data_IF_764788943764
#
_entry.id   IF_764788943764
#
_cell.length_a   1.000
_cell.length_b   1.000
_cell.length_c   1.000
_cell.angle_alpha   90.00
_cell.angle_beta   90.00
_cell.angle_gamma   90.00
#
_symmetry.space_group_name_H-M   'P 1'
#
loop_
_entity.id
_entity.type
_entity.pdbx_description
1 polymer ?
#
# COMPACT_ATOMS: atom_id res chain seq x y z
N UNK A 1 69.81 -35.22 32.65
CA UNK A 1 69.87 -35.79 33.83
C UNK A 1 70.66 -34.62 35.05
N UNK A 2 69.55 -33.73 35.28
CA UNK A 2 69.69 -33.14 36.56
C UNK A 2 68.61 -33.41 37.70
N UNK A 3 69.18 -33.91 38.66
CA UNK A 3 68.38 -34.51 39.50
C UNK A 3 68.47 -33.39 40.81
N UNK A 4 67.12 -33.17 40.93
CA UNK A 4 66.54 -32.05 41.82
C UNK A 4 66.52 -32.39 43.39
N UNK A 5 67.46 -32.73 44.30
CA UNK A 5 67.35 -32.62 45.52
C UNK A 5 66.78 -31.52 46.44
N UNK A 6 65.55 -32.25 47.12
CA UNK A 6 64.39 -32.11 47.87
C UNK A 6 64.97 -31.48 49.00
N UNK A 7 65.77 -30.27 49.38
CA UNK A 7 66.26 -29.69 51.23
C UNK A 7 64.70 -30.28 51.52
N UNK A 8 64.93 -31.46 52.83
CA UNK A 8 63.65 -31.45 53.98
C UNK A 8 64.33 -30.49 55.08
N UNK A 9 63.41 -29.30 55.20
CA UNK A 9 63.21 -28.76 56.23
C UNK A 9 63.35 -29.12 57.41
N UNK A 10 64.20 -29.55 58.88
CA UNK A 10 63.74 -30.28 59.84
C UNK A 10 63.44 -29.13 60.61
N UNK A 11 62.13 -28.36 60.91
CA UNK A 11 61.13 -27.11 61.56
C UNK A 11 61.51 -28.02 62.85
N UNK A 12 62.69 -27.42 64.28
CA UNK A 12 62.65 -27.75 65.16
C UNK A 12 60.84 -27.45 65.49
N UNK A 13 61.08 -28.77 66.97
CA UNK A 13 59.56 -28.34 67.51
C UNK A 13 58.50 -26.71 68.00
N UNK A 14 60.01 -25.74 68.31
CA UNK A 14 59.69 -24.67 68.72
C UNK A 14 58.97 -23.65 67.59
N UNK A 15 59.71 -24.05 66.73
CA UNK A 15 59.26 -23.11 64.99
C UNK A 15 57.77 -23.79 64.97
N UNK A 16 57.49 -25.01 65.09
CA UNK A 16 56.31 -25.28 64.49
C UNK A 16 55.41 -24.90 65.41
N UNK A 17 55.71 -24.65 66.59
CA UNK A 17 54.53 -24.38 68.00
C UNK A 17 54.21 -22.55 67.41
N UNK A 18 55.26 -22.39 67.18
CA UNK A 18 55.47 -20.47 66.56
C UNK A 18 54.12 -20.32 65.65
N UNK A 19 54.68 -21.14 64.48
CA UNK A 19 54.16 -21.07 63.14
C UNK A 19 52.25 -21.41 63.68
N UNK A 20 52.14 -23.07 64.32
CA UNK A 20 50.63 -22.66 64.76
C UNK A 20 50.03 -21.38 65.22
N UNK A 21 50.65 -20.96 66.24
CA UNK A 21 50.10 -19.97 67.17
C UNK A 21 49.71 -18.41 65.96
N UNK A 22 50.93 -18.61 64.95
CA UNK A 22 50.71 -17.29 63.92
C UNK A 22 49.47 -17.83 63.17
N UNK A 23 49.09 -18.59 62.24
CA UNK A 23 47.99 -19.46 62.44
C UNK A 23 46.89 -19.33 62.90
N UNK A 24 46.86 -19.63 63.57
CA UNK A 24 45.19 -19.71 64.95
C UNK A 24 44.98 -18.03 65.23
N UNK A 25 46.03 -17.18 65.28
CA UNK A 25 45.59 -15.52 65.33
C UNK A 25 45.24 -15.19 63.95
N UNK A 26 45.50 -15.66 62.91
CA UNK A 26 45.19 -14.76 61.23
C UNK A 26 43.81 -15.66 61.20
N UNK A 27 43.66 -16.88 61.99
CA UNK A 27 42.19 -17.50 61.22
C UNK A 27 41.29 -16.73 62.44
N UNK A 28 41.54 -16.32 63.38
CA UNK A 28 40.98 -15.37 64.71
C UNK A 28 40.83 -14.05 63.82
N UNK A 29 41.75 -13.29 63.16
CA UNK A 29 41.44 -11.81 62.64
C UNK A 29 40.25 -11.89 61.45
N UNK A 30 40.76 -13.11 60.83
CA UNK A 30 39.75 -13.38 59.61
C UNK A 30 38.29 -13.73 60.15
N UNK A 31 38.32 -14.70 60.99
CA UNK A 31 36.81 -14.97 61.87
C UNK A 31 35.97 -13.65 62.23
N UNK A 32 37.05 -12.43 62.94
CA UNK A 32 36.56 -11.32 63.32
C UNK A 32 36.34 -10.50 62.58
N UNK A 33 37.02 -10.38 60.84
CA UNK A 33 36.52 -9.75 59.83
C UNK A 33 35.45 -9.91 59.07
N UNK A 34 34.93 -11.35 58.63
CA UNK A 34 34.41 -11.92 58.28
C UNK A 34 32.94 -11.94 59.00
N UNK A 35 33.23 -11.82 60.11
CA UNK A 35 31.98 -11.68 61.12
C UNK A 35 30.82 -11.12 60.68
N UNK A 36 29.99 -10.80 59.72
CA UNK A 36 29.09 -9.86 59.63
C UNK A 36 28.56 -8.87 61.44
N UNK A 37 28.46 -7.77 60.84
CA UNK A 37 28.50 -6.49 61.87
C UNK A 37 26.75 -6.52 61.83
N UNK A 38 25.34 -7.15 62.61
CA UNK A 38 24.07 -6.89 62.48
C UNK A 38 23.92 -5.61 62.10
N UNK A 39 23.75 -5.14 61.10
CA UNK A 39 23.27 -4.19 60.66
C UNK A 39 21.95 -3.82 61.54
N UNK A 40 21.98 -2.32 61.97
CA UNK A 40 20.70 -2.06 63.39
C UNK A 40 19.40 -1.96 61.82
N UNK A 41 18.76 -2.22 62.42
CA UNK A 41 17.28 -2.31 61.76
C UNK A 41 16.81 -0.52 61.72
N UNK A 42 17.01 0.04 60.81
CA UNK A 42 16.48 1.29 60.64
C UNK A 42 15.16 1.01 59.54
N UNK A 43 14.21 1.05 61.28
CA UNK A 43 12.89 1.02 60.76
C UNK A 43 12.29 2.40 60.95
N UNK A 44 12.21 2.69 59.63
CA UNK A 44 11.37 3.74 58.60
C UNK A 44 10.55 4.56 58.99
N UNK A 45 10.84 5.68 60.04
CA UNK A 45 9.57 7.07 60.72
C UNK A 45 8.60 7.30 59.56
N UNK A 46 7.47 6.72 59.88
CA UNK A 46 6.15 6.93 58.23
C UNK A 46 5.19 7.75 59.59
N UNK A 47 5.30 9.12 58.67
CA UNK A 47 4.63 10.20 59.33
C UNK A 47 2.79 9.40 58.67
N UNK A 48 2.12 9.35 59.62
CA UNK A 48 0.73 8.81 59.58
C UNK A 48 -0.05 10.15 59.90
N UNK A 49 -1.15 10.56 58.36
CA UNK A 49 -2.06 11.37 58.61
C UNK A 49 -3.39 11.07 58.27
N UNK A 50 -4.40 11.74 59.15
CA UNK A 50 -5.71 11.15 58.77
C UNK A 50 -6.19 11.29 57.87
N UNK A 51 -6.69 9.68 57.39
CA UNK A 51 -7.28 9.87 56.02
C UNK A 51 -8.57 10.96 56.09
N UNK A 52 -8.81 12.11 55.01
CA UNK A 52 -10.08 12.29 54.93
C UNK A 52 -10.34 11.77 53.57
N UNK A 53 -12.34 11.95 53.74
CA UNK A 53 -12.96 11.23 52.40
C UNK A 53 -13.15 12.86 51.48
N UNK A 54 -13.26 12.90 50.64
CA UNK A 54 -13.20 14.19 49.64
C UNK A 54 -13.25 13.63 48.10
N UNK A 55 -13.91 14.06 47.68
CA UNK A 55 -14.84 14.14 46.28
C UNK A 55 -13.23 14.79 45.00
N UNK A 56 -12.78 13.32 44.84
CA UNK A 56 -11.48 13.90 43.96
C UNK A 56 -12.01 13.67 42.36
N UNK A 57 -12.12 15.05 41.62
CA UNK A 57 -12.52 14.91 40.17
C UNK A 57 -10.80 14.31 39.52
N UNK A 58 -11.50 12.79 39.06
CA UNK A 58 -10.30 12.03 38.38
C UNK A 58 -9.70 12.63 36.65
N UNK A 59 -9.35 13.80 36.52
CA UNK A 59 -9.22 13.39 34.82
C UNK A 59 -7.94 12.56 34.41
N UNK A 60 -8.71 11.40 33.35
CA UNK A 60 -7.81 11.26 32.16
C UNK A 60 -7.50 11.76 30.85
N UNK A 61 -6.30 11.99 30.91
CA UNK A 61 -5.44 12.48 29.62
C UNK A 61 -5.15 11.36 28.74
N UNK A 62 -5.96 11.59 28.02
CA UNK A 62 -5.89 10.26 26.67
C UNK A 62 -5.44 10.95 25.52
N UNK A 63 -4.04 10.38 24.89
CA UNK A 63 -3.77 10.76 23.19
C UNK A 63 -4.73 9.59 22.41
N UNK A 64 -5.33 10.61 21.49
CA UNK A 64 -6.17 10.02 20.35
C UNK A 64 -5.32 9.98 19.10
N UNK A 65 -6.05 8.99 18.21
CA UNK A 65 -5.44 9.64 17.00
C UNK A 65 -7.01 9.17 16.11
N UNK A 66 -7.40 11.00 15.75
CA UNK A 66 -8.56 10.93 14.55
C UNK A 66 -8.15 9.97 13.36
N UNK A 67 -8.59 8.97 12.59
CA UNK A 67 -8.70 8.99 11.27
C UNK A 67 -9.81 9.16 11.08
N UNK A 68 -9.88 9.51 9.52
CA UNK A 68 -11.04 9.25 8.41
C UNK A 68 -11.85 7.77 8.40
N UNK A 69 -12.84 7.53 8.65
CA UNK A 69 -13.73 6.01 8.33
C UNK A 69 -13.30 5.70 7.04
N UNK A 70 -13.93 6.77 6.27
CA UNK A 70 -13.32 6.06 4.58
C UNK A 70 -12.36 6.80 4.14
N UNK A 71 -11.28 6.45 3.60
CA UNK A 71 -9.86 7.46 2.75
C UNK A 71 -10.16 6.40 1.80
N UNK A 72 -10.14 7.46 0.41
CA UNK A 72 -9.94 6.97 -0.84
C UNK A 72 -8.85 8.13 -1.32
N UNK A 73 -7.41 7.36 -2.16
CA UNK A 73 -6.56 8.10 -2.95
C UNK A 73 -7.25 7.94 -4.35
N UNK A 74 -7.43 9.32 -4.77
CA UNK A 74 -7.88 9.78 -5.75
C UNK A 74 -6.61 9.69 -6.82
N UNK A 75 -6.72 8.83 -8.48
CA UNK A 75 -5.40 9.08 -9.38
C UNK A 75 -5.92 8.85 -10.87
N UNK A 76 -5.12 9.45 -11.07
CA UNK A 76 -5.46 8.99 -12.69
C UNK A 76 -5.29 8.25 -13.50
N UNK A 77 -6.34 7.72 -14.12
CA UNK A 77 -6.12 6.33 -15.01
C UNK A 77 -5.48 6.54 -16.50
N UNK A 78 -5.27 7.65 -16.50
CA UNK A 78 -4.77 8.27 -18.49
C UNK A 78 -3.75 9.09 -17.81
N UNK A 79 -2.80 9.21 -18.96
CA UNK A 79 -1.63 9.64 -19.05
C UNK A 79 -1.92 11.24 -19.44
N UNK A 80 -0.96 12.45 -18.82
CA UNK A 80 -1.65 13.75 -19.73
C UNK A 80 -1.20 14.95 -19.07
N UNK A 81 -0.74 15.94 -19.40
CA UNK A 81 -0.87 16.97 -18.49
C UNK A 81 -2.29 17.68 -17.90
N UNK A 82 -1.92 17.51 -16.45
CA UNK A 82 -2.85 18.78 -16.18
C UNK A 82 -3.49 19.77 -16.18
N UNK A 83 -4.43 20.08 -16.73
CA UNK A 83 -5.06 21.44 -17.51
C UNK A 83 -5.83 22.64 -16.26
N UNK A 84 -6.59 21.67 -15.63
CA UNK A 84 -7.32 22.09 -14.67
C UNK A 84 -7.77 21.25 -13.71
N UNK A 85 -7.83 22.47 -12.66
CA UNK A 85 -8.01 22.01 -10.81
C UNK A 85 -9.34 22.40 -10.61
N UNK A 86 -10.60 21.85 -10.32
CA UNK A 86 -11.77 22.52 -9.89
C UNK A 86 -11.89 22.11 -8.40
N UNK A 87 -10.74 22.51 -7.66
CA UNK A 87 -11.27 22.42 -5.71
C UNK A 87 -10.12 23.05 -5.20
N UNK A 88 -10.55 23.75 -4.43
CA UNK A 88 -9.72 24.05 -3.13
C UNK A 88 -9.47 23.04 -2.11
N UNK A 89 -8.26 22.67 -1.24
CA UNK A 89 -7.32 21.91 -0.18
C UNK A 89 -8.38 22.35 0.98
N UNK A 90 -9.21 21.23 1.60
CA UNK A 90 -9.48 21.20 2.76
C UNK A 90 -11.08 21.48 2.46
N UNK A 91 -11.72 21.51 1.67
CA UNK A 91 -13.32 22.10 1.00
C UNK A 91 -13.85 20.35 0.99
N UNK A 92 -14.86 20.56 1.35
CA UNK A 92 -16.05 19.46 1.06
C UNK A 92 -16.58 19.47 -0.67
N UNK A 93 -16.16 17.89 -0.51
CA UNK A 93 -16.72 17.85 -1.91
C UNK A 93 -17.79 16.98 -1.94
N UNK A 94 -18.45 16.78 -3.21
CA UNK A 94 -19.22 15.72 -3.30
C UNK A 94 -19.07 14.67 -4.41
N UNK A 95 -19.84 13.66 -3.98
CA UNK A 95 -19.52 12.65 -5.05
C UNK A 95 -19.73 13.17 -5.89
N UNK A 96 -19.02 12.17 -7.48
CA UNK A 96 -19.21 12.69 -8.39
C UNK A 96 -18.57 14.17 -8.86
N UNK A 97 -18.52 14.83 -8.16
CA UNK A 97 -17.65 16.20 -8.27
C UNK A 97 -16.74 16.25 -9.24
N UNK A 98 -16.21 16.83 -10.15
CA UNK A 98 -14.93 16.90 -11.22
C UNK A 98 -14.37 17.60 -10.39
N UNK A 99 -13.01 17.04 -10.31
CA UNK A 99 -11.66 17.29 -9.42
C UNK A 99 -10.44 18.16 -10.46
N UNK A 100 -10.02 17.28 -11.43
CA UNK A 100 -8.67 17.27 -11.97
C UNK A 100 -9.80 17.64 -13.53
N UNK A 101 -9.02 17.88 -14.25
CA UNK A 101 -9.18 17.78 -15.97
C UNK A 101 -8.01 17.88 -16.85
N UNK A 102 -7.46 16.27 -17.47
CA UNK A 102 -6.25 16.28 -18.24
C UNK A 102 -6.71 16.56 -19.21
N UNK A 103 -5.62 16.85 -19.90
CA UNK A 103 -5.44 17.26 -21.46
C UNK A 103 -6.20 16.98 -22.34
N UNK A 104 -7.62 16.77 -22.65
CA UNK A 104 -8.31 15.91 -23.24
C UNK A 104 -8.34 15.31 -25.25
N UNK A 105 -7.01 16.68 -25.44
CA UNK A 105 -7.25 16.79 -27.10
C UNK A 105 -6.63 15.33 -27.98
N UNK A 106 -5.52 14.47 -27.38
CA UNK A 106 -4.96 13.75 -27.72
C UNK A 106 -6.36 12.40 -27.69
N UNK A 107 -6.74 12.66 -26.62
CA UNK A 107 -8.25 11.07 -26.27
C UNK A 107 -9.26 11.46 -27.00
N UNK A 108 -9.56 13.11 -27.65
CA UNK A 108 -10.72 13.50 -28.55
C UNK A 108 -10.37 13.16 -30.10
N UNK A 109 -9.35 13.53 -30.05
CA UNK A 109 -8.56 12.68 -31.62
C UNK A 109 -8.49 11.38 -31.98
N UNK A 110 -8.41 10.32 -30.77
CA UNK A 110 -8.39 9.08 -30.83
C UNK A 110 -10.01 8.56 -31.28
N UNK A 111 -10.69 9.19 -30.21
CA UNK A 111 -12.21 8.83 -30.37
C UNK A 111 -12.58 9.09 -31.55
N UNK A 112 -12.43 10.20 -32.74
CA UNK A 112 -12.58 10.84 -33.49
C UNK A 112 -12.20 9.48 -34.85
N UNK A 113 -10.88 9.06 -34.59
CA UNK A 113 -10.05 8.31 -35.53
C UNK A 113 -11.13 6.73 -35.54
N UNK A 114 -11.42 6.34 -34.52
CA UNK A 114 -11.71 5.12 -33.99
C UNK A 114 -13.74 5.19 -34.37
N UNK A 115 -14.24 6.29 -34.61
CA UNK A 115 -15.30 6.43 -35.10
C UNK A 115 -15.50 6.38 -36.40
N UNK A 116 -14.39 6.75 -36.75
CA UNK A 116 -14.50 7.16 -38.35
C UNK A 116 -13.90 5.91 -38.96
N UNK A 117 -13.23 5.31 -38.26
CA UNK A 117 -12.82 3.47 -38.78
C UNK A 117 -14.26 2.80 -38.64
N UNK A 118 -15.22 3.00 -37.29
CA UNK A 118 -16.66 2.66 -37.60
C UNK A 118 -17.81 2.43 -38.38
N UNK A 119 -17.30 3.95 -39.12
CA UNK A 119 -18.33 4.39 -39.81
C UNK A 119 -17.75 3.66 -41.31
N UNK A 120 -16.46 3.60 -41.31
CA UNK A 120 -15.85 3.00 -42.95
C UNK A 120 -16.32 1.14 -42.88
N UNK A 121 -16.41 0.76 -41.63
CA UNK A 121 -16.51 -0.91 -41.67
C UNK A 121 -17.92 -0.94 -41.47
N UNK A 122 -18.61 -0.46 -41.06
CA UNK A 122 -19.75 -0.38 -41.17
C UNK A 122 -20.33 -0.33 -42.74
N UNK A 123 -19.88 0.81 -43.43
CA UNK A 123 -20.41 0.53 -44.86
C UNK A 123 -20.12 -0.15 -46.07
N UNK A 124 -18.57 -0.12 -44.95
CA UNK A 124 -18.48 -2.45 -45.90
C UNK A 124 -19.59 -3.63 -45.40
N UNK A 125 -19.64 -3.57 -43.97
CA UNK A 125 -20.86 -4.48 -43.80
C UNK A 125 -21.86 -4.21 -44.60
N UNK A 126 -22.53 -2.77 -44.70
CA UNK A 126 -23.26 -2.55 -45.72
C UNK A 126 -23.74 -3.24 -46.73
N UNK A 127 -22.47 -2.99 -47.54
CA UNK A 127 -21.42 -3.22 -48.85
C UNK A 127 -21.99 -4.74 -48.73
N UNK A 128 -21.19 -5.91 -48.01
CA UNK A 128 -21.43 -7.04 -48.25
C UNK A 128 -22.76 -7.77 -48.17
N UNK A 129 -23.28 -6.89 -46.96
CA UNK A 129 -24.94 -7.76 -47.10
C UNK A 129 -25.68 -7.05 -48.18
N UNK A 130 -25.75 -6.40 -48.80
CA UNK A 130 -26.64 -6.15 -50.29
C UNK A 130 -25.96 -7.15 -51.21
N UNK A 131 -24.09 -7.72 -51.72
CA UNK A 131 -24.18 -8.15 -52.25
C UNK A 131 -24.51 -9.42 -51.97
N UNK A 132 -24.49 -10.41 -50.55
CA UNK A 132 -25.34 -11.58 -50.14
C UNK A 132 -26.69 -11.53 -50.17
N UNK A 133 -27.40 -10.25 -50.03
CA UNK A 133 -28.95 -10.48 -50.30
C UNK A 133 -29.63 -10.31 -52.02
N UNK A 134 -28.23 -10.29 -53.05
CA UNK A 134 -28.61 -9.86 -54.37
C UNK A 134 -28.19 -11.59 -54.72
N UNK A 135 -26.89 -12.34 -54.63
CA UNK A 135 -26.54 -13.38 -54.53
C UNK A 135 -27.47 -14.44 -54.47
N UNK A 136 -28.18 -14.50 -52.91
CA UNK A 136 -28.36 -15.19 -52.32
C UNK A 136 -30.09 -15.54 -53.42
N UNK A 137 -30.73 -15.00 -53.76
CA UNK A 137 -31.77 -15.23 -54.41
C UNK A 137 -31.63 -15.30 -56.12
N UNK A 138 -30.35 -15.66 -56.55
CA UNK A 138 -29.38 -16.18 -57.67
C UNK A 138 -29.47 -17.17 -57.74
N UNK A 139 -29.04 -17.80 -56.62
CA UNK A 139 -28.89 -19.44 -56.11
C UNK A 139 -30.00 -20.05 -56.25
N UNK A 140 -30.76 -19.35 -55.56
CA UNK A 140 -32.24 -20.08 -55.62
C UNK A 140 -33.35 -20.53 -56.75
N UNK A 141 -32.59 -19.32 -57.70
CA UNK A 141 -32.87 -19.64 -59.39
C UNK A 141 -32.10 -20.44 -60.07
N UNK A 142 -30.78 -20.92 -59.26
CA UNK A 142 -29.73 -21.34 -60.50
C UNK A 142 -29.19 -20.82 -61.12
N UNK A 143 -28.93 -19.45 -60.87
CA UNK A 143 -28.54 -18.63 -61.53
C UNK A 143 -26.95 -18.10 -61.33
N UNK A 144 -26.57 -18.58 -60.05
CA UNK A 144 -25.15 -18.44 -59.20
C UNK A 144 -24.98 -19.63 -58.91
N UNK A 145 -23.60 -19.36 -58.63
CA UNK A 145 -23.26 -21.14 -57.96
C UNK A 145 -22.74 -21.21 -56.19
N UNK A 146 -22.68 -22.31 -55.70
CA UNK A 146 -22.61 -22.69 -54.43
C UNK A 146 -21.60 -21.56 -53.78
N UNK A 147 -20.22 -21.60 -54.82
CA UNK A 147 -18.80 -21.07 -54.64
C UNK A 147 -19.67 -19.37 -54.15
N UNK A 148 -20.19 -18.98 -55.08
CA UNK A 148 -20.34 -17.61 -54.88
C UNK A 148 -21.46 -17.42 -54.03
N UNK A 149 -22.72 -18.00 -53.72
CA UNK A 149 -22.92 -17.53 -52.25
C UNK A 149 -21.97 -18.03 -50.89
N UNK A 150 -21.55 -18.54 -51.23
CA UNK A 150 -20.24 -19.11 -49.96
C UNK A 150 -19.42 -18.01 -49.56
N UNK A 151 -18.67 -17.24 -50.94
CA UNK A 151 -17.64 -16.34 -51.15
C UNK A 151 -18.98 -14.80 -50.29
N UNK A 152 -20.02 -14.90 -50.65
CA UNK A 152 -20.94 -13.97 -49.89
C UNK A 152 -21.12 -14.09 -48.73
N UNK A 153 -21.33 -14.77 -48.01
CA UNK A 153 -21.38 -15.05 -46.83
C UNK A 153 -20.71 -15.14 -45.87
N UNK A 154 -19.16 -15.18 -46.80
CA UNK A 154 -18.10 -15.32 -45.58
C UNK A 154 -17.30 -14.06 -45.71
N UNK A 155 -17.61 -13.23 -46.81
CA UNK A 155 -17.79 -11.76 -46.59
C UNK A 155 -18.34 -10.82 -45.99
N UNK A 156 -19.75 -11.02 -45.76
CA UNK A 156 -20.54 -10.74 -44.88
C UNK A 156 -20.37 -10.75 -43.13
N UNK A 157 -19.86 -11.72 -43.08
CA UNK A 157 -19.52 -12.73 -41.66
C UNK A 157 -18.06 -11.70 -41.42
N UNK A 158 -17.23 -11.63 -42.05
CA UNK A 158 -16.36 -11.09 -41.98
C UNK A 158 -16.04 -8.92 -42.06
N UNK A 159 -17.31 -8.94 -42.44
CA UNK A 159 -17.47 -7.58 -42.49
C UNK A 159 -18.40 -7.22 -41.13
N UNK A 160 -19.58 -7.82 -40.70
CA UNK A 160 -19.90 -7.87 -39.58
C UNK A 160 -18.99 -7.94 -38.38
N UNK A 161 -17.93 -8.83 -38.35
CA UNK A 161 -16.65 -9.19 -37.14
C UNK A 161 -15.94 -7.75 -36.87
N UNK A 162 -15.39 -6.70 -38.28
CA UNK A 162 -14.66 -6.01 -38.59
C UNK A 162 -15.94 -4.83 -37.76
N UNK A 163 -16.76 -4.63 -38.11
CA UNK A 163 -17.65 -3.88 -37.18
C UNK A 163 -17.54 -4.02 -35.21
N UNK A 164 -18.08 -5.44 -35.03
CA UNK A 164 -17.88 -5.71 -33.79
C UNK A 164 -16.34 -4.95 -33.36
N UNK A 165 -15.16 -5.30 -33.77
CA UNK A 165 -13.96 -4.95 -33.84
C UNK A 165 -14.17 -3.40 -33.57
N UNK A 166 -14.22 -2.19 -34.19
CA UNK A 166 -14.09 -0.84 -34.19
C UNK A 166 -15.52 -0.31 -33.10
N UNK A 167 -16.50 -1.19 -32.90
CA UNK A 167 -17.35 -0.81 -32.01
C UNK A 167 -16.58 -1.05 -30.77
N UNK A 168 -16.11 -1.81 -30.20
CA UNK A 168 -14.74 -2.11 -29.46
C UNK A 168 -14.16 -1.18 -29.11
N UNK A 169 -13.00 -0.74 -30.04
CA UNK A 169 -12.40 0.25 -30.18
C UNK A 169 -12.81 1.56 -29.77
N UNK A 170 -13.76 1.45 -30.48
CA UNK A 170 -14.43 2.96 -30.29
C UNK A 170 -14.77 2.96 -28.47
N UNK A 171 -15.68 2.11 -27.71
CA UNK A 171 -15.34 2.34 -26.64
C UNK A 171 -14.67 2.24 -25.68
N UNK A 172 -13.70 1.61 -26.26
CA UNK A 172 -12.38 1.62 -25.52
C UNK A 172 -11.45 3.48 -25.17
N UNK A 173 -11.93 3.82 -26.31
CA UNK A 173 -11.29 5.72 -27.16
C UNK A 173 -11.70 6.33 -26.38
N UNK A 174 -13.49 5.81 -26.04
CA UNK A 174 -14.17 6.42 -25.10
C UNK A 174 -14.12 7.02 -24.54
N UNK A 175 -13.81 5.68 -23.32
CA UNK A 175 -13.73 5.23 -22.12
C UNK A 175 -12.27 5.78 -21.43
N UNK A 176 -11.15 5.72 -22.43
CA UNK A 176 -10.31 6.99 -22.32
C UNK A 176 -10.45 8.01 -22.02
N UNK A 177 -10.87 8.60 -23.20
CA UNK A 177 -11.61 9.77 -23.16
C UNK A 177 -12.18 10.36 -21.64
N UNK A 178 -13.22 9.58 -21.42
CA UNK A 178 -13.96 9.26 -19.76
C UNK A 178 -13.30 9.43 -18.56
N UNK A 179 -11.94 8.85 -18.55
CA UNK A 179 -11.04 9.06 -17.51
C UNK A 179 -10.18 10.83 -17.41
N UNK A 180 -10.23 10.86 -18.58
CA UNK A 180 -8.95 12.74 -19.01
C UNK A 180 -9.73 13.75 -17.89
N UNK A 181 -11.61 13.46 -17.31
CA UNK A 181 -12.15 14.15 -16.25
C UNK A 181 -12.24 13.51 -14.47
N UNK A 182 -10.81 13.49 -14.28
CA UNK A 182 -11.27 12.89 -12.67
C UNK A 182 -11.97 13.21 -11.66
N UNK A 183 -13.41 12.21 -11.40
CA UNK A 183 -14.27 12.44 -10.46
C UNK A 183 -13.88 11.83 -9.03
N UNK A 184 -14.59 12.71 -7.90
CA UNK A 184 -14.59 11.97 -6.49
C UNK A 184 -15.51 10.69 -6.63
N UNK A 185 -15.16 9.67 -6.28
CA UNK A 185 -15.69 8.56 -5.94
C UNK A 185 -16.71 8.25 -4.71
N UNK A 186 -16.48 9.46 -3.92
CA UNK A 186 -17.25 9.44 -2.84
C UNK A 186 -17.40 11.22 -2.23
N UNK A 187 -18.41 11.29 -1.12
CA UNK A 187 -18.53 12.48 -1.05
C UNK A 187 -17.64 13.18 0.96
N UNK A 188 -17.01 13.98 0.81
CA UNK A 188 -16.14 13.89 2.02
C UNK A 188 -15.03 15.52 2.07
N UNK A 189 -14.07 15.15 2.68
CA UNK A 189 -13.42 16.71 2.65
C UNK A 189 -12.39 16.22 1.68
N UNK A 190 -11.62 17.12 0.94
CA UNK A 190 -10.55 16.61 0.35
C UNK A 190 -8.97 17.25 1.15
N UNK A 191 -7.71 16.26 0.89
CA UNK A 191 -6.83 16.51 1.83
C UNK A 191 -5.80 17.82 0.93
N UNK A 192 -4.68 17.68 1.03
CA UNK A 192 -4.04 17.90 0.28
C UNK A 192 -3.49 17.62 -1.30
N UNK A 193 -2.95 18.44 -2.47
CA UNK A 193 -2.50 17.59 -3.47
C UNK A 193 -1.03 17.42 -3.84
N UNK A 194 -0.60 16.49 -4.17
CA UNK A 194 0.39 16.02 -5.28
C UNK A 194 0.86 16.57 -6.27
N UNK A 195 0.02 16.99 -6.69
CA UNK A 195 0.35 17.39 -8.25
C UNK A 195 -0.24 18.92 -8.62
N UNK A 196 0.49 19.74 -9.06
CA UNK A 196 0.34 20.94 -10.18
C UNK A 196 -0.13 21.08 -11.03
N UNK A 197 -0.50 22.17 -11.29
CA UNK A 197 -1.55 22.84 -13.13
C UNK A 197 -0.36 22.86 -13.83
N UNK A 198 -0.28 21.83 -14.83
CA UNK A 198 1.25 21.26 -16.25
C UNK A 198 2.15 20.77 -15.30
N UNK A 199 1.75 19.73 -14.41
CA UNK A 199 2.37 18.71 -14.21
C UNK A 199 1.81 17.42 -15.15
N UNK A 200 2.65 16.34 -15.99
CA UNK A 200 2.70 15.23 -16.20
C UNK A 200 2.19 13.94 -15.00
#
# INVERSE_FOLDING_TARGET
>A
MAKKERKRLRLTKRQAIAGAVVLAIIAVALYFIFRKRPQPEVHPTVVVETVTTDDMEIYGEYVGRIRAQQFVEIRARVEGYLEEMLFEEGTYIKKDQVLFVIDPKLYKARVDGARAQLQKDKALELKAKRDLDRIRPLFEQNAASQLDLDNAIASYESAVSAVIMSEADLAQAELALGYTTVRSPISGYISERNVDIGTL
#
